data_IF_604667997797
#
_entry.id   IF_604667997797
#
_cell.length_a   1.000
_cell.length_b   1.000
_cell.length_c   1.000
_cell.angle_alpha   90.00
_cell.angle_beta   90.00
_cell.angle_gamma   90.00
#
_symmetry.space_group_name_H-M   'P 1'
#
loop_
_entity.id
_entity.type
_entity.pdbx_description
1 polymer ?
#
# COMPACT_ATOMS: atom_id res chain seq x y z
N UNK A 1 -19.08 4.58 38.53
CA UNK A 1 -17.70 4.40 37.62
C UNK A 1 -18.69 4.35 36.20
N UNK A 2 -18.99 5.21 35.80
CA UNK A 2 -19.47 5.26 34.22
C UNK A 2 -18.99 3.77 33.23
N UNK A 3 -19.51 3.06 32.91
CA UNK A 3 -19.68 2.10 32.13
C UNK A 3 -18.24 2.55 30.38
N UNK A 4 -17.03 2.20 30.47
CA UNK A 4 -16.54 2.36 29.23
C UNK A 4 -16.96 1.81 27.91
N UNK A 5 -17.62 3.20 27.22
CA UNK A 5 -18.44 2.79 25.60
C UNK A 5 -17.04 2.58 25.29
N UNK A 6 -17.69 1.87 24.11
CA UNK A 6 -16.74 1.44 22.91
C UNK A 6 -16.75 2.65 22.21
N UNK A 7 -14.80 2.82 21.76
CA UNK A 7 -14.64 3.95 21.00
C UNK A 7 -14.03 3.25 19.77
N UNK A 8 -13.80 4.22 19.20
CA UNK A 8 -13.09 3.76 17.73
C UNK A 8 -12.36 4.39 17.84
N UNK A 9 -10.58 4.16 17.42
CA UNK A 9 -9.55 4.43 17.54
C UNK A 9 -8.29 3.77 17.64
N UNK A 10 -7.43 4.29 17.01
CA UNK A 10 -6.31 3.07 16.46
C UNK A 10 -5.35 3.07 17.96
N UNK A 11 -4.43 1.90 17.84
CA UNK A 11 -3.58 1.82 19.00
C UNK A 11 -2.37 1.46 17.94
N UNK A 12 -1.28 1.34 18.44
CA UNK A 12 -0.43 1.36 18.50
C UNK A 12 1.00 0.40 19.15
N UNK A 13 0.96 -1.16 18.49
CA UNK A 13 2.07 -2.23 18.75
C UNK A 13 3.43 -1.46 18.95
N UNK A 14 3.84 -0.74 19.93
CA UNK A 14 5.29 -0.17 19.75
C UNK A 14 6.64 -1.28 20.10
N UNK A 15 6.13 -3.01 19.77
CA UNK A 15 6.66 -3.71 19.55
C UNK A 15 7.39 -4.49 18.28
N UNK A 16 5.78 -3.80 16.99
CA UNK A 16 6.34 -3.80 15.71
C UNK A 16 6.52 -2.73 15.36
N UNK A 17 6.27 -1.16 15.75
CA UNK A 17 6.31 0.21 15.49
C UNK A 17 7.77 0.29 14.65
N UNK A 18 8.15 0.38 13.83
CA UNK A 18 9.85 1.02 13.47
C UNK A 18 9.76 2.84 13.43
N UNK A 19 8.70 3.68 13.92
CA UNK A 19 8.84 4.89 14.10
C UNK A 19 8.77 5.61 12.45
N UNK A 20 8.74 4.46 11.79
CA UNK A 20 8.62 4.69 10.18
C UNK A 20 7.79 6.25 10.15
N UNK A 21 6.94 6.94 10.75
CA UNK A 21 5.94 7.91 10.71
C UNK A 21 4.88 8.20 9.14
N UNK A 22 4.71 7.16 8.50
CA UNK A 22 3.54 6.78 7.65
C UNK A 22 2.53 6.93 8.03
N UNK A 23 2.15 6.85 9.48
CA UNK A 23 0.80 6.92 9.54
C UNK A 23 0.37 7.98 10.21
N UNK A 24 1.30 9.48 10.80
CA UNK A 24 0.85 10.49 10.51
C UNK A 24 0.96 11.08 9.36
N UNK A 25 1.46 11.11 8.53
CA UNK A 25 1.52 11.51 7.10
C UNK A 25 -0.10 11.05 6.43
N UNK A 26 -0.34 9.89 6.34
CA UNK A 26 -1.45 9.56 6.14
C UNK A 26 -2.45 9.84 6.54
N UNK A 27 -2.80 10.17 8.17
CA UNK A 27 -3.88 10.96 8.42
C UNK A 27 -4.34 11.75 8.56
N UNK A 28 -5.52 12.28 7.67
CA UNK A 28 -6.26 13.60 6.98
C UNK A 28 -6.94 14.11 8.69
N UNK A 29 -7.22 13.26 10.12
CA UNK A 29 -7.67 13.71 10.91
C UNK A 29 -7.10 13.90 11.85
N UNK A 30 -5.81 14.46 12.51
CA UNK A 30 -4.44 14.75 13.04
C UNK A 30 -4.85 14.10 14.18
N UNK A 31 -4.97 12.27 14.18
CA UNK A 31 -5.26 11.77 15.05
C UNK A 31 -3.98 11.30 15.57
N UNK A 32 -2.54 11.48 15.21
CA UNK A 32 -1.73 11.51 15.21
C UNK A 32 -1.14 12.78 15.70
N UNK A 33 0.07 12.12 16.73
CA UNK A 33 1.51 13.41 16.63
C UNK A 33 2.79 12.92 17.67
N UNK A 34 3.35 13.35 18.00
CA UNK A 34 4.91 13.02 18.04
C UNK A 34 5.44 13.21 19.50
N UNK A 35 5.96 12.74 20.19
CA UNK A 35 6.43 12.90 21.64
C UNK A 35 7.81 14.01 21.65
N UNK A 36 8.19 14.09 23.12
CA UNK A 36 9.68 14.79 22.82
C UNK A 36 10.67 13.83 22.70
N UNK A 37 10.68 12.82 22.10
CA UNK A 37 11.98 11.73 21.79
C UNK A 37 11.87 11.26 20.20
N UNK A 38 10.90 12.23 19.54
CA UNK A 38 10.32 12.12 18.07
C UNK A 38 9.62 10.68 18.04
N UNK A 39 8.67 10.24 18.50
CA UNK A 39 8.21 8.66 18.70
C UNK A 39 7.14 9.37 18.34
N UNK A 40 6.14 8.72 17.72
CA UNK A 40 4.74 8.41 17.07
C UNK A 40 4.23 8.35 18.58
N UNK A 41 2.93 8.24 18.24
CA UNK A 41 1.59 8.26 19.48
C UNK A 41 0.35 8.91 18.93
N UNK A 42 -0.89 8.02 19.61
CA UNK A 42 -1.99 8.15 19.36
C UNK A 42 -2.57 9.89 20.22
N UNK A 43 -2.48 10.83 19.51
CA UNK A 43 -2.50 12.12 20.25
C UNK A 43 -4.18 12.36 20.60
N UNK A 44 -4.89 12.37 19.83
CA UNK A 44 -5.98 12.70 19.47
C UNK A 44 -7.38 11.12 18.92
N UNK A 45 -7.50 10.88 20.09
CA UNK A 45 -8.40 9.48 19.64
C UNK A 45 -9.70 9.94 19.25
N UNK A 46 -10.20 10.64 19.92
CA UNK A 46 -11.41 11.47 19.37
C UNK A 46 -11.64 11.68 17.95
N UNK A 47 -10.82 12.39 17.47
CA UNK A 47 -10.70 12.87 15.88
C UNK A 47 -10.84 11.96 14.92
N UNK A 48 -10.54 10.67 15.04
CA UNK A 48 -10.21 9.51 14.54
C UNK A 48 -11.87 9.11 13.58
N UNK A 49 -11.95 9.44 12.40
CA UNK A 49 -13.34 9.14 11.55
C UNK A 49 -13.69 7.44 12.22
N UNK A 50 -15.06 7.30 12.33
CA UNK A 50 -15.33 6.13 12.69
C UNK A 50 -15.36 5.34 11.49
N UNK A 51 -14.95 4.06 11.74
CA UNK A 51 -14.57 2.86 10.89
C UNK A 51 -13.86 2.86 9.55
N UNK A 52 -13.02 4.07 9.49
CA UNK A 52 -11.44 4.38 9.09
C UNK A 52 -10.25 3.32 9.54
N UNK A 53 -10.22 2.17 9.06
CA UNK A 53 -8.75 2.00 9.31
C UNK A 53 -7.57 1.97 8.16
N UNK A 54 -7.63 3.05 7.47
CA UNK A 54 -6.55 3.01 7.02
C UNK A 54 -5.17 3.41 6.91
N UNK A 55 -4.95 3.76 8.34
CA UNK A 55 -3.62 4.37 8.57
C UNK A 55 -3.26 2.18 8.83
N UNK A 56 -4.09 1.62 9.53
CA UNK A 56 -3.38 0.13 9.75
C UNK A 56 -3.04 -0.47 8.57
N UNK A 57 -3.65 -0.01 7.11
CA UNK A 57 -3.13 -0.66 5.54
C UNK A 57 -2.16 0.06 5.21
N UNK A 58 -1.32 1.57 5.87
CA UNK A 58 -0.31 2.16 5.18
C UNK A 58 0.61 1.37 6.06
N UNK A 59 0.29 0.98 7.58
CA UNK A 59 1.72 0.56 8.15
C UNK A 59 2.28 -0.63 7.47
N UNK A 60 3.74 -0.36 7.24
CA UNK A 60 4.54 -1.38 6.62
C UNK A 60 4.68 -2.50 7.72
N UNK A 61 4.81 -2.25 8.76
CA UNK A 61 5.13 -3.22 10.11
C UNK A 61 3.38 -3.99 10.67
N UNK A 62 2.59 -3.28 9.67
CA UNK A 62 1.13 -3.77 10.75
C UNK A 62 1.04 -3.14 11.81
N UNK A 63 1.83 -2.31 12.76
CA UNK A 63 2.01 -2.24 13.63
C UNK A 63 0.68 -1.61 14.41
N UNK A 64 -0.16 -0.72 13.04
CA UNK A 64 -1.38 0.24 13.96
C UNK A 64 -2.76 -0.94 13.70
N UNK A 65 -3.27 -0.70 15.15
CA UNK A 65 -4.31 -2.02 15.24
C UNK A 65 -5.50 -1.10 15.90
N UNK A 66 -6.86 -2.01 14.98
CA UNK A 66 -7.92 -1.64 15.87
C UNK A 66 -8.65 -3.15 16.27
N UNK A 67 -9.13 -2.77 17.53
CA UNK A 67 -9.09 -4.39 17.79
C UNK A 67 -10.18 -4.64 17.92
N UNK A 68 -11.43 -4.14 17.20
CA UNK A 68 -12.97 -4.04 16.98
C UNK A 68 -13.11 -4.09 15.79
N UNK A 69 -11.97 -4.30 14.92
CA UNK A 69 -12.31 -4.36 13.39
C UNK A 69 -12.55 -5.52 13.17
N UNK A 70 -13.40 -5.88 11.95
CA UNK A 70 -13.90 -7.02 11.05
C UNK A 70 -13.07 -7.90 10.84
N UNK A 71 -11.94 -7.43 9.73
CA UNK A 71 -10.93 -7.92 9.45
C UNK A 71 -9.68 -8.19 9.92
N UNK A 72 -9.09 -9.54 10.32
CA UNK A 72 -8.05 -9.93 11.33
C UNK A 72 -7.04 -9.00 11.03
N UNK A 73 -6.72 -9.01 9.78
CA UNK A 73 -5.14 -8.33 9.30
C UNK A 73 -4.96 -7.00 9.82
N UNK A 74 -6.59 -5.95 10.49
CA UNK A 74 -6.61 -4.95 10.81
C UNK A 74 -6.95 -4.82 12.34
N UNK A 75 -7.06 -6.22 12.61
CA UNK A 75 -7.46 -6.42 14.15
C UNK A 75 -6.41 -6.59 14.83
N UNK A 76 -5.21 -6.61 14.68
CA UNK A 76 -3.76 -7.23 14.69
C UNK A 76 -3.46 -8.72 14.96
N UNK A 77 -4.16 -9.56 14.04
CA UNK A 77 -3.69 -10.87 13.99
C UNK A 77 -2.44 -11.26 13.28
N UNK A 78 -1.79 -11.93 14.00
CA UNK A 78 -0.54 -12.45 13.70
C UNK A 78 -0.48 -13.16 11.99
N UNK A 79 -0.12 -12.97 11.47
CA UNK A 79 -0.21 -13.20 9.77
C UNK A 79 -0.18 -12.38 8.61
N UNK A 80 1.00 -13.18 7.55
CA UNK A 80 1.41 -12.34 6.51
C UNK A 80 0.12 -11.75 6.08
N UNK A 81 -0.28 -11.07 5.67
CA UNK A 81 -1.15 -10.24 4.83
C UNK A 81 -0.10 -9.80 3.50
N UNK A 82 0.69 -10.69 3.14
CA UNK A 82 1.78 -10.83 1.85
C UNK A 82 1.04 -11.99 1.01
N UNK A 83 0.57 -12.90 2.17
CA UNK A 83 0.10 -13.91 1.28
C UNK A 83 -1.25 -14.07 0.50
N UNK A 84 -1.84 -13.20 0.37
CA UNK A 84 -3.12 -13.00 -1.07
C UNK A 84 -2.22 -12.25 -1.99
N UNK A 85 -1.20 -13.60 -2.72
CA UNK A 85 -1.14 -13.36 -4.04
C UNK A 85 -2.62 -14.17 -4.79
N UNK A 86 -3.31 -13.42 -4.69
CA UNK A 86 -4.23 -12.92 -5.91
C UNK A 86 -3.75 -13.40 -7.06
N UNK A 87 -3.66 -14.52 -7.84
CA UNK A 87 -2.99 -14.35 -9.37
C UNK A 87 -3.90 -13.62 -9.69
N UNK A 88 -3.11 -12.55 -10.28
CA UNK A 88 -4.14 -11.07 -10.97
C UNK A 88 -4.31 -11.91 -12.34
N UNK A 89 -3.92 -12.12 -12.97
CA UNK A 89 -3.81 -13.55 -13.95
C UNK A 89 -5.31 -14.01 -14.44
N UNK A 90 -5.91 -14.27 -13.59
CA UNK A 90 -6.88 -14.92 -13.37
C UNK A 90 -7.94 -14.53 -12.37
N UNK A 91 -7.82 -12.98 -12.38
CA UNK A 91 -8.99 -11.95 -11.88
C UNK A 91 -9.38 -11.29 -13.00
N UNK A 92 -8.34 -11.22 -13.88
CA UNK A 92 -8.69 -10.02 -14.61
C UNK A 92 -7.95 -11.57 -16.13
N UNK A 93 -9.70 -11.52 -17.00
CA UNK A 93 -9.57 -12.53 -18.01
C UNK A 93 -8.70 -11.97 -19.28
N UNK A 94 -7.93 -12.56 -19.39
CA UNK A 94 -7.33 -13.09 -20.74
C UNK A 94 -6.81 -12.23 -21.39
N UNK A 95 -7.07 -10.63 -21.16
CA UNK A 95 -6.57 -9.59 -21.65
C UNK A 95 -5.42 -8.98 -20.57
N UNK A 96 -4.16 -8.55 -21.12
CA UNK A 96 -3.51 -7.78 -20.31
C UNK A 96 -4.33 -6.50 -19.96
N UNK A 97 -3.88 -6.47 -18.63
CA UNK A 97 -5.05 -4.75 -18.19
C UNK A 97 -3.72 -3.97 -18.51
N UNK A 98 -3.17 -3.57 -19.23
CA UNK A 98 -2.53 -2.50 -20.36
C UNK A 98 -3.60 -2.82 -21.37
N UNK A 99 -4.00 -3.81 -22.16
CA UNK A 99 -4.59 -3.62 -23.42
C UNK A 99 -6.03 -3.15 -23.04
N UNK A 100 -6.47 -3.31 -22.28
CA UNK A 100 -7.70 -3.06 -21.64
C UNK A 100 -7.89 -1.75 -21.28
N UNK A 101 -6.63 -1.04 -20.39
CA UNK A 101 -6.89 0.07 -20.10
C UNK A 101 -6.55 0.82 -21.44
N UNK A 102 -5.92 0.59 -22.18
CA UNK A 102 -5.62 1.53 -23.35
C UNK A 102 -6.96 1.92 -24.18
N UNK A 103 -7.97 0.62 -24.59
CA UNK A 103 -8.39 0.55 -25.04
C UNK A 103 -9.82 1.41 -24.75
N UNK A 104 -10.14 1.64 -23.11
CA UNK A 104 -11.16 2.13 -22.58
C UNK A 104 -10.43 3.89 -22.38
N UNK A 105 -9.04 4.06 -22.24
CA UNK A 105 -8.63 5.16 -22.62
C UNK A 105 -9.20 5.87 -23.85
N UNK A 106 -8.82 5.05 -24.99
CA UNK A 106 -8.96 5.48 -26.36
C UNK A 106 -10.26 6.27 -26.97
N UNK A 107 -11.35 4.81 -26.15
CA UNK A 107 -12.67 4.87 -26.43
C UNK A 107 -13.28 6.11 -25.71
N UNK A 108 -12.62 6.84 -24.62
CA UNK A 108 -12.95 8.05 -23.86
C UNK A 108 -12.55 9.22 -24.60
N UNK A 109 -10.86 9.27 -25.20
CA UNK A 109 -10.76 10.42 -26.08
C UNK A 109 -11.40 10.52 -26.96
N UNK A 110 -12.23 9.47 -28.29
CA UNK A 110 -12.92 9.48 -29.18
C UNK A 110 -14.47 10.33 -28.65
N UNK A 111 -14.98 9.99 -27.40
CA UNK A 111 -15.77 10.37 -26.77
C UNK A 111 -15.94 12.07 -26.61
N UNK A 112 -14.56 12.05 -26.21
CA UNK A 112 -14.33 13.76 -25.92
C UNK A 112 -14.15 14.75 -27.42
N UNK A 113 -13.74 13.77 -28.11
CA UNK A 113 -13.51 14.04 -30.09
C UNK A 113 -12.35 14.32 -30.12
N UNK A 114 -11.38 13.59 -29.79
CA UNK A 114 -9.69 13.82 -29.72
C UNK A 114 -9.37 12.13 -29.99
N UNK A 115 -8.62 11.91 -31.07
CA UNK A 115 -8.17 10.93 -31.61
C UNK A 115 -7.37 9.81 -30.74
N UNK A 116 -8.09 8.56 -30.94
CA UNK A 116 -7.45 7.72 -29.75
C UNK A 116 -6.07 7.40 -30.52
N UNK A 117 -5.15 7.18 -29.28
CA UNK A 117 -3.36 7.18 -29.31
C UNK A 117 -2.91 5.85 -29.27
N UNK A 118 -3.76 5.05 -29.56
CA UNK A 118 -3.30 3.14 -28.74
C UNK A 118 -2.07 2.81 -28.30
N UNK A 119 -1.16 2.10 -28.15
CA UNK A 119 -0.54 1.77 -26.96
C UNK A 119 1.05 3.03 -27.26
N UNK A 120 0.95 3.55 -28.42
CA UNK A 120 2.20 4.03 -29.20
C UNK A 120 2.36 5.17 -28.63
N UNK A 121 1.31 6.05 -27.45
CA UNK A 121 1.35 6.83 -27.15
C UNK A 121 1.54 7.04 -25.62
N UNK A 122 2.52 7.26 -24.45
CA UNK A 122 2.22 6.73 -23.12
C UNK A 122 3.37 5.73 -22.66
N UNK A 123 4.86 6.03 -22.08
CA UNK A 123 5.99 5.80 -21.44
C UNK A 123 6.77 5.44 -22.92
N UNK A 124 7.54 5.47 -23.07
CA UNK A 124 9.12 5.07 -23.77
C UNK A 124 9.34 3.79 -23.24
N UNK A 125 9.24 2.53 -23.34
CA UNK A 125 9.52 1.37 -22.46
C UNK A 125 11.15 1.48 -22.31
N UNK A 126 11.87 1.99 -20.76
CA UNK A 126 12.70 2.05 -20.80
C UNK A 126 13.65 1.03 -21.09
N UNK A 127 13.13 -0.17 -21.67
CA UNK A 127 13.84 -1.78 -22.09
C UNK A 127 12.68 -2.04 -22.39
N UNK A 128 12.62 -1.21 -24.10
CA UNK A 128 12.21 -1.84 -25.21
C UNK A 128 12.80 -3.17 -25.88
N UNK A 129 14.09 -3.10 -25.83
CA UNK A 129 14.99 -4.27 -26.07
C UNK A 129 15.76 -4.99 -25.38
N UNK A 130 15.24 -4.45 -24.44
CA UNK A 130 16.29 -5.79 -22.84
C UNK A 130 15.27 -6.87 -23.25
N UNK A 131 16.15 -8.07 -23.75
CA UNK A 131 15.49 -9.49 -23.45
C UNK A 131 15.96 -10.00 -22.04
N UNK A 132 14.49 -10.53 -21.42
CA UNK A 132 14.81 -10.54 -19.97
C UNK A 132 15.73 -12.11 -19.83
N UNK A 133 15.44 -13.20 -20.75
CA UNK A 133 16.72 -14.46 -20.68
C UNK A 133 18.37 -14.07 -20.54
N UNK A 134 18.65 -12.70 -21.08
CA UNK A 134 20.16 -12.46 -21.18
C UNK A 134 19.91 -11.57 -19.48
N UNK A 135 20.87 -12.65 -18.68
CA UNK A 135 21.30 -11.82 -17.83
C UNK A 135 22.65 -10.49 -17.88
N UNK A 136 22.04 -9.44 -17.16
CA UNK A 136 22.90 -8.04 -17.53
C UNK A 136 23.36 -7.40 -16.02
N UNK A 137 24.57 -6.57 -15.96
CA UNK A 137 25.32 -6.50 -15.12
C UNK A 137 24.09 -5.52 -13.79
N UNK A 138 23.13 -5.25 -14.00
CA UNK A 138 22.44 -5.42 -13.09
C UNK A 138 21.77 -7.01 -11.93
N UNK A 139 21.81 -7.72 -12.72
CA UNK A 139 21.81 -9.16 -11.80
C UNK A 139 22.57 -9.47 -11.20
N UNK A 140 23.98 -9.23 -11.62
CA UNK A 140 25.29 -9.41 -11.43
C UNK A 140 25.53 -8.28 -10.01
N UNK A 141 25.20 -7.19 -10.24
CA UNK A 141 25.21 -6.77 -8.77
C UNK A 141 23.97 -6.64 -7.63
N UNK A 142 22.72 -7.64 -8.33
CA UNK A 142 21.79 -8.10 -7.23
C UNK A 142 22.12 -9.31 -6.76
N UNK A 143 22.76 -10.09 -7.33
CA UNK A 143 23.56 -11.16 -6.77
C UNK A 143 24.72 -11.07 -5.76
N UNK A 144 25.50 -10.33 -6.00
CA UNK A 144 26.05 -9.42 -5.33
C UNK A 144 25.45 -8.78 -3.62
N UNK A 145 24.45 -8.13 -4.23
CA UNK A 145 24.13 -7.65 -3.03
C UNK A 145 23.60 -9.00 -2.15
N UNK A 146 23.00 -10.15 -2.21
CA UNK A 146 22.92 -10.91 -1.79
C UNK A 146 23.61 -11.88 -1.12
N UNK A 147 24.88 -11.59 -2.21
CA UNK A 147 26.25 -12.30 -1.71
C UNK A 147 26.55 -11.56 -0.44
N UNK A 148 26.40 -10.15 -0.13
CA UNK A 148 27.20 -9.58 0.88
C UNK A 148 25.96 -9.51 1.97
N UNK A 149 24.63 -10.28 2.38
CA UNK A 149 24.02 -10.28 3.46
C UNK A 149 24.46 -11.21 4.60
N UNK A 150 25.42 -10.47 5.14
CA UNK A 150 25.72 -11.01 6.73
C UNK A 150 24.79 -10.53 7.39
#
# INVERSE_FOLDING_TARGET
MEPVKRRWYPVIDYERCTNCMECIDFCLFGVYGVDNFERILVEQQDNCKKGCPACSRVCPENAIVFPQHKEPAVAGALGDVGALKIDLSRLFGSTSGIDTAVAERDVELMRDGREAVGASVGMPKRQADRDSTKRDDLDDLFDGLDAMNL
#
